data_IF_486006104681
#
_entry.id   IF_486006104681
#
_cell.length_a   1.000
_cell.length_b   1.000
_cell.length_c   1.000
_cell.angle_alpha   90.00
_cell.angle_beta   90.00
_cell.angle_gamma   90.00
#
_symmetry.space_group_name_H-M   'P 1'
#
loop_
_entity.id
_entity.type
_entity.pdbx_description
1 polymer ?
#
# COMPACT_ATOMS: atom_id res chain seq x y z
N UNK A 1 51.44 -35.17 70.93
CA UNK A 1 50.95 -34.94 69.55
C UNK A 1 49.51 -34.63 69.24
N UNK A 2 49.06 -33.65 69.34
CA UNK A 2 47.68 -33.30 69.20
C UNK A 2 47.30 -33.08 67.98
N UNK A 3 46.37 -33.51 67.94
CA UNK A 3 45.51 -34.06 66.65
C UNK A 3 44.84 -32.97 66.43
N UNK A 4 44.60 -31.56 65.06
CA UNK A 4 44.20 -30.71 64.30
C UNK A 4 42.59 -31.65 64.23
N UNK A 5 41.58 -31.21 64.22
CA UNK A 5 40.34 -31.46 63.52
C UNK A 5 39.96 -30.45 63.26
N UNK A 6 40.04 -30.17 61.52
CA UNK A 6 39.61 -29.40 60.70
C UNK A 6 38.01 -29.26 60.52
N UNK A 7 37.13 -28.85 61.24
CA UNK A 7 35.94 -28.40 61.29
C UNK A 7 35.72 -27.40 59.41
N UNK A 8 34.51 -28.22 58.79
CA UNK A 8 34.70 -27.86 57.43
C UNK A 8 33.27 -27.20 57.91
N UNK A 9 32.66 -26.09 57.83
CA UNK A 9 31.73 -24.90 57.99
C UNK A 9 31.35 -24.89 56.35
N UNK A 10 30.19 -25.95 56.59
CA UNK A 10 29.17 -25.70 55.12
C UNK A 10 28.12 -24.23 55.06
N UNK A 11 29.07 -23.39 54.02
CA UNK A 11 28.18 -22.83 53.37
C UNK A 11 26.93 -22.60 53.13
N UNK A 12 25.95 -22.11 53.76
CA UNK A 12 24.29 -22.01 53.47
C UNK A 12 24.18 -21.18 52.64
N UNK A 13 24.09 -21.79 51.15
CA UNK A 13 23.58 -21.24 49.93
C UNK A 13 22.10 -20.15 50.81
N UNK A 14 22.07 -18.96 50.87
CA UNK A 14 20.46 -18.72 51.23
C UNK A 14 19.77 -18.25 49.75
N UNK A 15 19.25 -18.91 49.44
CA UNK A 15 18.04 -18.92 48.12
C UNK A 15 17.11 -17.34 48.77
N UNK A 16 17.71 -16.32 48.10
CA UNK A 16 16.42 -15.30 48.17
C UNK A 16 15.47 -15.70 47.72
N UNK A 17 14.13 -15.32 48.57
CA UNK A 17 13.02 -15.75 47.62
C UNK A 17 13.17 -14.53 46.67
N UNK A 18 12.39 -14.92 45.42
CA UNK A 18 12.22 -13.84 44.34
C UNK A 18 10.78 -13.28 45.07
N UNK A 19 10.55 -11.90 44.67
CA UNK A 19 9.58 -11.44 44.83
C UNK A 19 8.49 -11.75 44.52
N UNK A 20 7.24 -12.02 44.77
CA UNK A 20 6.11 -12.78 43.93
C UNK A 20 5.57 -11.47 43.49
N UNK A 21 5.30 -11.11 42.25
CA UNK A 21 4.75 -10.30 41.63
C UNK A 21 2.98 -10.68 42.40
N UNK A 22 2.28 -9.59 42.52
CA UNK A 22 1.21 -9.18 43.19
C UNK A 22 0.64 -9.65 41.83
N UNK A 23 -0.40 -10.02 42.20
CA UNK A 23 -1.33 -10.50 41.16
C UNK A 23 -2.21 -8.97 40.55
N UNK A 24 -2.51 -8.30 41.33
CA UNK A 24 -3.29 -6.88 40.87
C UNK A 24 -1.71 -6.17 39.97
N UNK A 25 -0.89 -6.82 39.85
CA UNK A 25 -0.07 -6.06 39.01
C UNK A 25 0.65 -6.90 37.54
N UNK A 26 0.00 -7.72 37.39
CA UNK A 26 0.51 -9.18 36.22
C UNK A 26 -1.22 -8.33 35.98
N UNK A 27 -2.06 -8.68 36.20
CA UNK A 27 -3.20 -7.28 35.80
C UNK A 27 -3.44 -5.93 34.63
N UNK A 28 -3.14 -5.47 35.66
CA UNK A 28 -2.75 -3.91 35.02
C UNK A 28 -1.58 -4.23 33.85
N UNK A 29 -0.70 -4.91 33.54
CA UNK A 29 0.44 -5.41 32.96
C UNK A 29 -0.41 -6.24 31.40
N UNK A 30 -0.87 -6.97 31.58
CA UNK A 30 -2.20 -7.48 30.64
C UNK A 30 -2.97 -6.60 30.31
N UNK A 31 -4.09 -5.51 30.77
CA UNK A 31 -4.19 -4.80 30.44
C UNK A 31 -3.84 -3.53 29.52
N UNK A 32 -2.50 -3.06 29.91
CA UNK A 32 -1.62 -2.56 28.92
C UNK A 32 -1.19 -3.23 27.69
N UNK A 33 -0.86 -4.33 27.60
CA UNK A 33 -0.63 -5.07 26.58
C UNK A 33 -1.94 -5.31 25.45
N UNK A 34 -3.01 -5.75 26.33
CA UNK A 34 -4.59 -5.92 25.38
C UNK A 34 -4.56 -4.33 24.47
N UNK A 35 -4.56 -3.39 25.78
CA UNK A 35 -4.61 -1.51 25.26
C UNK A 35 -3.46 -1.53 24.21
N UNK A 36 -2.66 -1.54 23.81
CA UNK A 36 -1.84 -1.40 22.81
C UNK A 36 -2.07 -2.24 22.01
N UNK A 37 -1.94 -3.34 21.54
CA UNK A 37 -2.56 -4.39 21.15
C UNK A 37 -3.64 -4.09 20.15
N UNK A 38 -4.92 -3.50 20.71
CA UNK A 38 -5.76 -2.95 20.05
C UNK A 38 -6.06 -1.84 19.06
N UNK A 39 -5.14 -1.13 19.84
CA UNK A 39 -4.87 0.14 19.22
C UNK A 39 -3.67 0.30 17.49
N UNK A 40 -3.13 -0.36 18.16
CA UNK A 40 -2.08 -0.79 16.94
C UNK A 40 -2.93 -2.10 15.66
N UNK A 41 -3.77 -2.63 16.14
CA UNK A 41 -4.79 -3.13 15.15
C UNK A 41 -5.45 -2.05 14.47
N UNK A 42 -6.09 -1.50 15.42
CA UNK A 42 -7.21 -0.17 14.74
C UNK A 42 -6.01 0.75 13.80
N UNK A 43 -5.20 1.43 14.39
CA UNK A 43 -3.94 1.83 13.50
C UNK A 43 -3.64 1.38 12.01
N UNK A 44 -3.28 -0.14 12.18
CA UNK A 44 -2.80 -1.30 11.39
C UNK A 44 -3.90 -1.16 10.07
N UNK A 45 -5.19 -1.28 10.83
CA UNK A 45 -6.37 -1.63 9.34
C UNK A 45 -6.53 -0.31 9.19
N UNK A 46 -6.25 1.07 9.58
CA UNK A 46 -6.78 2.33 8.76
C UNK A 46 -5.99 2.66 7.68
N UNK A 47 -4.92 2.07 7.57
CA UNK A 47 -3.39 2.13 6.66
C UNK A 47 -3.25 0.88 5.52
N UNK A 48 -3.98 -0.21 5.60
CA UNK A 48 -4.08 -1.17 5.15
C UNK A 48 -5.33 -1.56 4.32
N UNK A 49 -5.99 -1.07 3.21
CA UNK A 49 -6.94 -2.36 2.16
C UNK A 49 -6.22 -3.31 1.69
N UNK A 50 -7.28 -4.13 1.32
CA UNK A 50 -7.11 -5.85 0.94
C UNK A 50 -8.29 -5.92 -0.21
N UNK A 51 -7.85 -6.43 -1.18
CA UNK A 51 -8.52 -6.64 -2.70
C UNK A 51 -8.08 -7.89 -3.37
N UNK A 52 -8.99 -8.77 -3.70
CA UNK A 52 -9.17 -9.85 -4.23
C UNK A 52 -9.35 -8.99 -5.89
N UNK A 53 -8.16 -9.66 -7.17
CA UNK A 53 -8.49 -8.79 -8.63
C UNK A 53 -9.89 -9.82 -9.30
N UNK A 54 -10.29 -8.85 -9.59
CA UNK A 54 -11.43 -9.80 -10.39
C UNK A 54 -11.71 -9.49 -12.07
N UNK A 55 -10.37 -8.83 -12.46
CA UNK A 55 -10.22 -8.03 -13.83
C UNK A 55 -9.31 -8.80 -14.62
N UNK A 56 -9.30 -8.83 -15.96
CA UNK A 56 -8.32 -9.33 -16.80
C UNK A 56 -7.46 -8.22 -17.01
N UNK A 57 -7.50 -6.81 -16.61
CA UNK A 57 -7.11 -5.84 -17.20
C UNK A 57 -5.62 -5.48 -17.09
N UNK A 58 -4.88 -5.96 -15.80
CA UNK A 58 -3.97 -6.49 -15.79
C UNK A 58 -3.11 -7.53 -16.33
N UNK A 59 -3.71 -8.64 -17.07
CA UNK A 59 -2.82 -9.50 -17.41
C UNK A 59 -1.38 -9.24 -17.95
N UNK A 60 -0.41 -9.62 -18.50
CA UNK A 60 -0.36 -11.38 -17.87
C UNK A 60 0.45 -11.10 -16.51
N UNK A 61 0.76 -9.38 -15.85
CA UNK A 61 1.36 -9.60 -14.12
C UNK A 61 0.48 -9.60 -13.14
N UNK A 62 -0.93 -9.47 -13.23
CA UNK A 62 -1.75 -9.90 -12.62
C UNK A 62 -2.79 -10.64 -13.08
N UNK A 63 -3.64 -11.52 -12.45
CA UNK A 63 -4.89 -12.67 -12.81
C UNK A 63 -5.82 -12.43 -11.60
N UNK A 64 -6.82 -12.49 -11.93
CA UNK A 64 -8.47 -12.55 -11.53
C UNK A 64 -7.86 -13.72 -10.34
N UNK A 65 -8.71 -13.67 -9.35
CA UNK A 65 -8.42 -14.57 -7.95
C UNK A 65 -6.98 -13.94 -7.33
N UNK A 66 -6.39 -13.30 -7.58
CA UNK A 66 -5.38 -12.76 -6.58
C UNK A 66 -5.36 -11.97 -5.69
N UNK A 67 -5.07 -11.71 -4.26
CA UNK A 67 -5.39 -11.03 -3.85
C UNK A 67 -4.03 -9.67 -3.24
N UNK A 68 -4.26 -8.52 -2.95
CA UNK A 68 -3.05 -7.71 -2.69
C UNK A 68 -3.25 -6.99 -1.40
N UNK A 69 -2.27 -6.23 -1.40
CA UNK A 69 -2.51 -5.64 0.16
C UNK A 69 -2.02 -3.97 -0.53
N UNK A 70 -2.93 -2.97 -0.22
CA UNK A 70 -2.86 -1.34 -0.88
C UNK A 70 -2.50 -0.46 0.60
N UNK A 71 -1.66 -0.44 -0.17
CA UNK A 71 -1.13 0.85 0.91
C UNK A 71 -1.74 2.28 0.69
N UNK A 72 -2.80 2.34 2.08
CA UNK A 72 -3.44 4.26 2.00
C UNK A 72 -2.16 5.19 2.74
N UNK A 73 -1.70 4.79 3.16
CA UNK A 73 -0.26 5.26 4.28
C UNK A 73 -0.07 7.02 3.98
N UNK A 74 -0.37 7.26 2.61
CA UNK A 74 -0.12 8.59 2.23
C UNK A 74 -1.56 9.57 2.57
N UNK A 75 -2.65 9.07 2.63
CA UNK A 75 -3.76 9.43 2.58
C UNK A 75 -4.04 9.86 4.05
N UNK A 76 -3.77 8.58 5.34
CA UNK A 76 -3.78 8.79 6.58
C UNK A 76 -2.85 10.17 7.17
N UNK A 77 -1.67 10.00 6.68
CA UNK A 77 -1.06 10.86 7.06
C UNK A 77 -1.29 12.47 6.68
N UNK A 78 -1.15 12.90 5.26
CA UNK A 78 -2.08 14.04 4.85
C UNK A 78 -3.44 14.69 5.32
N UNK A 79 -4.00 13.93 5.77
CA UNK A 79 -5.22 15.04 6.76
C UNK A 79 -5.19 14.89 8.03
N UNK A 80 -4.25 14.42 8.42
CA UNK A 80 -3.38 14.60 10.00
C UNK A 80 -2.77 15.50 10.66
N UNK A 81 -1.70 16.03 9.34
CA UNK A 81 -1.18 16.82 9.36
C UNK A 81 -1.88 18.62 9.05
N UNK A 82 -2.82 18.30 8.17
CA UNK A 82 -3.11 19.38 7.70
C UNK A 82 -4.34 20.08 8.63
N UNK A 83 -4.74 19.50 10.00
CA UNK A 83 -5.14 20.19 11.23
C UNK A 83 -6.62 20.23 10.61
N UNK A 84 -7.25 19.89 9.47
CA UNK A 84 -8.56 20.12 9.05
C UNK A 84 -9.08 18.93 9.21
N UNK A 85 -9.98 19.05 10.57
CA UNK A 85 -10.90 17.90 10.60
C UNK A 85 -12.27 17.33 9.94
N UNK A 86 -12.22 18.71 8.54
CA UNK A 86 -13.34 19.11 7.97
C UNK A 86 -12.57 18.53 6.58
N UNK A 87 -11.76 18.53 6.24
CA UNK A 87 -11.06 17.98 4.58
C UNK A 87 -11.27 16.53 4.68
N UNK A 88 -12.49 16.66 4.58
CA UNK A 88 -12.84 15.40 3.65
C UNK A 88 -12.50 14.82 2.28
N UNK A 89 -11.62 14.94 2.08
CA UNK A 89 -10.24 14.58 1.23
C UNK A 89 -9.14 15.22 1.00
N UNK A 90 -8.18 14.39 1.32
CA UNK A 90 -6.84 14.93 0.93
C UNK A 90 -6.76 14.91 -0.57
N UNK A 91 -6.97 16.46 -1.31
CA UNK A 91 -7.11 16.92 -2.58
C UNK A 91 -5.91 16.68 -3.38
N UNK A 92 -5.08 15.69 -3.08
CA UNK A 92 -3.48 15.42 -3.75
C UNK A 92 -3.03 14.08 -3.36
N UNK A 93 -3.43 12.88 -4.48
CA UNK A 93 -2.77 12.19 -4.62
C UNK A 93 -1.02 12.67 -4.28
N UNK A 94 -0.35 13.40 -4.41
CA UNK A 94 0.99 13.88 -3.85
C UNK A 94 1.12 13.40 -2.52
N UNK A 95 0.33 13.32 -1.81
CA UNK A 95 0.43 13.17 -0.24
C UNK A 95 0.66 11.56 -0.06
N UNK A 96 0.23 11.14 -1.20
CA UNK A 96 0.64 9.55 -1.08
C UNK A 96 2.02 8.91 -1.82
N UNK A 97 2.82 9.78 -2.07
CA UNK A 97 4.00 10.11 -2.78
C UNK A 97 4.13 9.00 -4.16
N UNK A 98 2.77 9.09 -4.57
CA UNK A 98 2.96 7.40 -5.87
C UNK A 98 4.10 8.23 -7.22
N UNK A 99 4.35 7.65 -7.58
CA UNK A 99 5.82 7.19 -8.36
C UNK A 99 5.58 6.51 -9.94
N UNK A 100 6.02 6.46 -11.28
CA UNK A 100 5.94 6.12 -12.16
C UNK A 100 5.48 4.46 -11.78
N UNK A 101 4.89 3.92 -13.18
CA UNK A 101 4.91 2.03 -13.03
C UNK A 101 4.52 1.53 -11.65
N UNK A 102 4.33 2.38 -10.58
CA UNK A 102 3.65 1.49 -9.51
C UNK A 102 1.72 1.10 -9.70
N UNK A 103 1.42 0.29 -9.47
CA UNK A 103 0.27 -0.06 -9.42
C UNK A 103 -0.45 0.14 -7.93
N UNK A 104 -1.83 0.97 -8.82
CA UNK A 104 -2.61 1.68 -7.87
C UNK A 104 -4.09 1.19 -8.00
N UNK A 105 -4.48 1.31 -6.93
CA UNK A 105 -6.27 1.10 -7.13
C UNK A 105 -7.06 2.74 -6.57
N UNK A 106 -8.04 2.62 -7.62
CA UNK A 106 -8.65 4.01 -7.37
C UNK A 106 -10.24 3.53 -8.06
N UNK A 107 -11.03 4.71 -7.89
CA UNK A 107 -12.26 4.41 -8.58
C UNK A 107 -12.45 5.26 -9.79
N UNK A 108 -13.55 5.00 -10.48
CA UNK A 108 -13.36 5.61 -11.91
C UNK A 108 -13.85 6.96 -11.66
N UNK A 109 -14.87 6.80 -11.19
CA UNK A 109 -15.93 7.92 -10.68
C UNK A 109 -15.92 7.95 -9.31
N UNK A 110 -16.63 9.13 -9.10
CA UNK A 110 -16.93 9.64 -7.54
C UNK A 110 -18.06 8.80 -6.75
N UNK A 111 -18.85 8.18 -7.74
CA UNK A 111 -19.64 6.96 -6.92
C UNK A 111 -18.91 5.51 -6.46
N UNK A 112 -18.51 5.52 -5.60
CA UNK A 112 -18.10 4.68 -4.53
C UNK A 112 -18.50 3.19 -4.50
N UNK A 113 -19.75 3.28 -5.23
CA UNK A 113 -20.67 1.83 -4.95
C UNK A 113 -20.03 1.10 -5.98
N UNK A 114 -19.45 1.51 -6.87
CA UNK A 114 -18.51 0.96 -8.17
C UNK A 114 -17.15 0.54 -7.76
N UNK A 115 -17.57 -1.33 -8.15
CA UNK A 115 -15.71 -1.75 -7.78
C UNK A 115 -14.53 -0.77 -8.12
N UNK A 116 -13.42 -0.51 -7.07
CA UNK A 116 -12.69 0.05 -7.69
C UNK A 116 -11.66 -0.55 -8.82
N UNK A 117 -10.79 0.64 -9.53
CA UNK A 117 -9.99 -0.36 -10.73
C UNK A 117 -8.71 -0.39 -10.25
N UNK A 118 -8.08 -1.26 -10.82
CA UNK A 118 -6.39 -1.77 -10.81
C UNK A 118 -5.55 -1.09 -11.87
N UNK A 119 -5.12 -0.08 -11.90
CA UNK A 119 -4.22 0.12 -13.13
C UNK A 119 -2.54 0.13 -13.09
N UNK A 120 -1.75 0.68 -13.82
CA UNK A 120 -0.20 1.05 -13.79
C UNK A 120 -0.56 2.59 -13.83
N UNK A 121 0.44 3.04 -13.13
CA UNK A 121 0.25 4.80 -13.09
C UNK A 121 1.25 5.04 -14.22
N UNK A 122 0.87 5.48 -14.75
CA UNK A 122 1.72 6.24 -16.12
C UNK A 122 2.59 7.67 -16.17
N UNK A 123 1.25 8.41 -16.25
CA UNK A 123 1.66 9.75 -16.29
C UNK A 123 0.82 10.55 -14.82
N UNK A 124 2.39 11.31 -14.37
CA UNK A 124 2.15 12.14 -13.08
C UNK A 124 1.77 13.52 -13.59
N UNK A 125 0.67 14.53 -12.07
CA UNK A 125 0.86 15.79 -12.86
C UNK A 125 1.48 16.72 -13.32
N UNK A 126 1.06 17.63 -14.02
CA UNK A 126 1.89 18.25 -15.02
C UNK A 126 2.66 17.52 -16.06
N UNK A 127 2.52 16.18 -16.30
CA UNK A 127 2.70 15.51 -17.58
C UNK A 127 2.20 16.19 -18.78
N UNK A 128 2.76 16.16 -20.14
CA UNK A 128 2.12 15.67 -21.31
C UNK A 128 2.58 14.65 -21.70
N UNK A 129 1.15 13.76 -21.08
CA UNK A 129 0.89 12.28 -21.83
C UNK A 129 1.16 12.10 -23.19
N UNK A 130 1.56 11.62 -24.45
CA UNK A 130 1.00 10.96 -25.72
C UNK A 130 1.19 9.58 -26.15
N UNK A 131 0.67 9.08 -26.62
CA UNK A 131 0.43 7.54 -27.31
C UNK A 131 0.09 7.79 -28.74
N UNK A 132 1.49 7.02 -29.33
CA UNK A 132 1.66 6.77 -31.16
C UNK A 132 2.29 5.89 -31.09
N UNK A 133 2.57 5.57 -32.39
CA UNK A 133 3.48 4.98 -32.85
C UNK A 133 3.64 3.61 -31.79
N UNK A 134 2.53 3.05 -31.52
CA UNK A 134 2.61 1.40 -30.82
C UNK A 134 3.05 2.13 -29.65
N UNK A 135 3.38 2.92 -28.41
CA UNK A 135 3.97 3.38 -27.50
C UNK A 135 4.16 4.73 -26.73
N UNK A 136 3.96 4.76 -25.48
CA UNK A 136 3.89 5.78 -24.34
C UNK A 136 4.83 6.66 -24.39
N UNK A 137 4.48 7.80 -24.62
CA UNK A 137 5.77 9.13 -24.61
C UNK A 137 4.90 9.89 -23.49
N UNK A 138 6.02 10.11 -22.40
CA UNK A 138 5.35 11.35 -21.19
C UNK A 138 6.74 12.56 -21.32
N UNK A 139 6.17 13.49 -21.64
CA UNK A 139 7.03 15.11 -21.94
C UNK A 139 7.92 14.53 -23.16
N UNK A 140 7.32 13.88 -24.60
CA UNK A 140 8.05 13.44 -25.38
C UNK A 140 9.46 12.87 -25.37
N UNK A 141 9.27 11.90 -24.65
CA UNK A 141 10.22 10.82 -24.10
C UNK A 141 9.30 9.90 -24.04
N UNK A 142 9.97 8.64 -24.96
CA UNK A 142 8.94 7.15 -24.92
C UNK A 142 9.54 6.57 -23.55
N UNK A 143 8.38 5.88 -23.04
CA UNK A 143 8.45 5.38 -21.75
C UNK A 143 8.86 3.61 -21.79
N UNK A 144 10.13 3.13 -21.22
CA UNK A 144 10.01 1.74 -21.54
C UNK A 144 8.91 0.85 -20.80
N UNK A 145 8.30 0.13 -21.79
CA UNK A 145 7.29 -0.79 -20.72
C UNK A 145 7.47 -2.22 -21.22
N UNK A 146 8.48 -2.61 -20.49
CA UNK A 146 9.11 -4.12 -20.36
C UNK A 146 8.26 -5.13 -20.08
N UNK A 147 7.21 -4.95 -19.03
CA UNK A 147 5.61 -5.61 -19.00
C UNK A 147 4.30 -6.05 -19.82
N UNK A 148 5.26 -5.16 -20.76
CA UNK A 148 4.09 -5.13 -22.24
C UNK A 148 4.75 -6.42 -23.08
N UNK A 149 3.23 -7.31 -24.12
CA UNK A 149 4.04 -7.92 -24.92
C UNK A 149 3.30 -7.94 -26.57
N UNK A 150 2.59 -6.64 -26.33
CA UNK A 150 1.85 -5.88 -27.01
C UNK A 150 2.04 -4.09 -27.22
N UNK A 151 2.07 -3.77 -28.33
CA UNK A 151 1.89 -2.12 -28.60
C UNK A 151 0.40 -1.41 -28.05
N UNK A 152 0.95 -0.42 -27.55
CA UNK A 152 -0.20 0.46 -26.90
C UNK A 152 -0.91 1.49 -28.10
N UNK A 153 -2.36 0.70 -28.20
CA UNK A 153 -3.09 1.64 -29.26
C UNK A 153 -3.90 2.65 -27.99
N UNK A 154 -4.40 3.65 -28.99
CA UNK A 154 -5.06 4.42 -28.53
C UNK A 154 -6.24 5.01 -29.44
N UNK A 155 -7.63 5.66 -28.35
CA UNK A 155 -8.92 5.67 -29.26
C UNK A 155 -9.24 6.97 -28.86
N UNK A 156 -8.91 7.95 -27.72
CA UNK A 156 -9.67 8.94 -27.35
C UNK A 156 -8.56 9.68 -26.99
N UNK A 157 -8.14 9.59 -25.54
CA UNK A 157 -7.50 10.54 -24.94
C UNK A 157 -5.80 10.08 -25.16
N UNK A 158 -5.54 10.51 -26.18
CA UNK A 158 -4.05 9.72 -26.69
C UNK A 158 -2.71 11.23 -26.80
N UNK A 159 -3.15 12.13 -26.76
CA UNK A 159 -2.73 13.70 -26.02
C UNK A 159 -3.28 14.30 -25.47
N UNK A 160 -2.63 14.55 -24.14
CA UNK A 160 -3.02 15.63 -23.13
C UNK A 160 -2.09 15.99 -22.43
N UNK A 161 -2.16 17.13 -22.02
CA UNK A 161 -1.38 17.66 -20.05
C UNK A 161 -2.04 17.13 -18.95
N UNK A 162 -1.87 16.56 -18.14
CA UNK A 162 -2.51 16.11 -16.74
C UNK A 162 -2.23 17.56 -16.37
N UNK A 163 -3.48 17.56 -15.70
CA UNK A 163 -4.23 19.18 -14.43
C UNK A 163 -2.97 18.56 -13.20
N UNK A 164 -2.96 19.67 -12.02
CA UNK A 164 -2.58 19.70 -11.09
C UNK A 164 -2.91 18.47 -10.43
N UNK A 165 -3.75 17.88 -10.26
CA UNK A 165 -4.26 16.85 -9.10
C UNK A 165 -4.43 15.31 -10.10
N UNK A 166 -3.97 15.72 -11.55
CA UNK A 166 -4.92 14.35 -12.27
C UNK A 166 -3.60 13.45 -12.75
N UNK A 167 -3.91 12.19 -12.81
CA UNK A 167 -3.20 11.14 -13.09
C UNK A 167 -3.82 10.00 -13.90
N UNK A 168 -2.31 9.75 -14.51
CA UNK A 168 -3.16 9.03 -16.02
C UNK A 168 -3.21 7.36 -16.00
N UNK A 169 -3.52 6.55 -15.65
CA UNK A 169 -3.21 4.83 -15.81
C UNK A 169 -3.66 4.48 -17.13
N UNK A 170 -2.54 3.36 -17.01
CA UNK A 170 -3.13 2.21 -18.08
C UNK A 170 -2.83 0.87 -17.31
N UNK A 171 -3.87 -0.26 -18.21
CA UNK A 171 -3.78 -1.51 -18.11
C UNK A 171 -2.76 -2.23 -18.82
N UNK A 172 -2.23 -2.99 -18.11
CA UNK A 172 -1.08 -3.96 -18.57
C UNK A 172 -1.82 -5.16 -19.75
N UNK A 173 -2.68 -5.14 -19.71
CA UNK A 173 -3.92 -6.15 -20.95
C UNK A 173 -4.51 -4.90 -21.94
N UNK A 174 -3.26 -3.88 -22.53
CA UNK A 174 -3.71 -2.58 -23.33
C UNK A 174 -4.73 -3.15 -24.54
N UNK A 175 -4.70 -4.10 -25.01
CA UNK A 175 -6.02 -4.37 -25.95
C UNK A 175 -8.02 -4.46 -25.06
N UNK A 176 -7.63 -4.79 -24.10
CA UNK A 176 -8.93 -5.45 -23.49
C UNK A 176 -8.98 -4.46 -22.47
N UNK A 177 -8.05 -3.63 -21.75
CA UNK A 177 -8.14 -2.59 -20.65
C UNK A 177 -9.06 -1.53 -20.85
N UNK A 178 -10.44 -1.43 -20.15
CA UNK A 178 -10.87 0.04 -19.98
C UNK A 178 -9.71 1.00 -19.20
N UNK A 179 -9.48 1.82 -19.52
CA UNK A 179 -8.55 2.75 -18.64
C UNK A 179 -8.24 4.51 -19.31
N UNK A 180 -7.05 5.16 -18.98
CA UNK A 180 -7.22 6.52 -18.92
C UNK A 180 -7.41 6.73 -20.93
N UNK A 181 -7.29 5.85 -21.48
CA UNK A 181 -7.40 6.53 -22.89
C UNK A 181 -8.96 6.45 -23.49
N UNK A 182 -9.58 6.13 -22.66
CA UNK A 182 -11.38 6.01 -22.74
C UNK A 182 -11.99 6.83 -21.99
N UNK A 183 -11.83 7.11 -20.80
CA UNK A 183 -11.93 7.49 -19.58
C UNK A 183 -11.80 8.89 -19.26
N UNK A 184 -10.21 8.97 -19.66
CA UNK A 184 -9.40 10.36 -19.39
C UNK A 184 -8.61 10.19 -17.96
N UNK A 185 -8.34 11.46 -17.59
CA UNK A 185 -7.18 11.50 -16.68
C UNK A 185 -8.17 11.26 -15.04
N UNK A 186 -7.82 10.77 -14.27
CA UNK A 186 -8.28 10.64 -12.74
C UNK A 186 -7.83 11.43 -11.55
N UNK A 187 -8.73 12.41 -11.14
CA UNK A 187 -7.75 13.34 -10.20
C UNK A 187 -7.74 12.39 -8.69
N UNK A 188 -6.55 12.85 -8.06
CA UNK A 188 -5.84 12.34 -6.96
C UNK A 188 -6.64 11.96 -5.80
N UNK A 189 -8.18 12.90 -5.23
CA UNK A 189 -8.94 12.24 -4.45
C UNK A 189 -9.54 10.91 -4.39
N UNK A 190 -9.79 10.53 -6.13
CA UNK A 190 -10.38 9.49 -6.48
C UNK A 190 -9.43 8.07 -6.26
N UNK A 191 -8.03 8.43 -6.03
CA UNK A 191 -7.18 7.07 -5.44
C UNK A 191 -7.01 6.45 -4.07
N UNK A 192 -7.20 5.11 -4.22
CA UNK A 192 -6.99 4.98 -2.47
C UNK A 192 -5.65 4.66 -2.48
N UNK A 193 -5.42 4.01 -3.46
CA UNK A 193 -3.72 3.56 -2.90
C UNK A 193 -2.79 2.90 -3.99
N UNK A 194 -1.41 2.47 -3.21
CA UNK A 194 -0.35 1.79 -3.94
C UNK A 194 -0.35 0.22 -3.57
N UNK A 195 -0.56 -0.54 -4.46
CA UNK A 195 0.24 -1.85 -4.48
C UNK A 195 1.34 -2.26 -3.79
N UNK A 196 1.00 -2.65 -2.44
CA UNK A 196 2.80 -2.84 -1.94
C UNK A 196 2.98 -4.25 -1.86
N UNK A 197 2.24 -5.30 -2.18
CA UNK A 197 1.97 -6.62 -1.63
C UNK A 197 0.95 -8.12 -2.93
N UNK A 198 1.59 -8.31 -3.29
CA UNK A 198 0.65 -9.46 -3.71
C UNK A 198 0.78 -10.88 -2.94
N UNK A 199 -0.10 -10.78 -2.16
CA UNK A 199 -0.05 -12.47 -1.09
C UNK A 199 -0.67 -13.76 -1.16
N UNK A 200 -1.56 -13.51 -2.23
CA UNK A 200 -2.41 -14.74 -2.83
C UNK A 200 -2.16 -14.78 -4.48
N UNK A 201 -1.90 -16.10 -4.58
CA UNK A 201 -1.92 -17.49 -3.84
C UNK A 201 -0.14 -16.76 -3.55
N UNK A 202 0.45 -18.04 -2.71
CA UNK A 202 1.35 -18.05 -1.94
C UNK A 202 2.79 -18.34 -2.61
N UNK A 203 2.66 -18.80 -3.63
CA UNK A 203 3.50 -19.09 -4.60
C UNK A 203 4.21 -18.13 -5.10
N UNK A 204 3.18 -17.13 -5.39
CA UNK A 204 3.06 -16.09 -6.14
C UNK A 204 3.43 -14.58 -5.27
N UNK A 205 3.81 -14.74 -4.51
CA UNK A 205 3.58 -13.68 -3.03
C UNK A 205 5.07 -12.93 -3.75
N UNK A 206 5.12 -11.42 -3.56
CA UNK A 206 5.48 -10.04 -4.24
C UNK A 206 5.11 -9.06 -3.41
N UNK A 207 6.29 -8.61 -3.49
CA UNK A 207 6.66 -7.18 -2.57
C UNK A 207 6.37 -6.08 -4.25
N UNK A 208 6.10 -5.19 -3.99
CA UNK A 208 5.93 -4.34 -5.09
C UNK A 208 6.57 -2.99 -4.02
N UNK A 209 7.41 -2.57 -4.94
CA UNK A 209 8.33 -0.38 -4.52
C UNK A 209 8.10 0.28 -4.88
#
# INVERSE_FOLDING_TARGET
MPRITRRRTLSANTISPQPRRSSGRVLIDLLKITLYATILLIFSSTLIARYEIEQTSMEPNFHPGQRIIVSQAGRAYGSWLSGSAYAAHPSSAAAIGLQREQIVVFYETDDQSEPPLIKRLIGLPGDLVAIHDGGVFINNRRVPEPYLSVPTDCSAYCSLTLGADEYYFLGDNRPVSHDSRQFGPVPGNRVIGRVVMRFWPLDQLTIFS
#
